data_IF_374527090994
#
_entry.id   IF_374527090994
#
_cell.length_a   1.000
_cell.length_b   1.000
_cell.length_c   1.000
_cell.angle_alpha   90.00
_cell.angle_beta   90.00
_cell.angle_gamma   90.00
#
_symmetry.space_group_name_H-M   'P 1'
#
loop_
_entity.id
_entity.type
_entity.pdbx_description
1 polymer ?
#
# COMPACT_ATOMS: atom_id res chain seq x y z
N UNK A 1 -22.50 -15.13 1.22
CA UNK A 1 -22.85 -14.28 2.44
C UNK A 1 -24.19 -13.32 2.51
N UNK A 2 -25.04 -13.41 3.61
CA UNK A 2 -25.97 -13.60 3.41
C UNK A 2 -25.77 -11.74 2.83
N UNK A 3 -26.80 -11.07 1.94
CA UNK A 3 -27.07 -9.97 1.48
C UNK A 3 -27.48 -9.13 2.39
N UNK A 4 -27.31 -7.55 2.32
CA UNK A 4 -28.12 -6.79 3.26
C UNK A 4 -29.67 -6.58 2.65
N UNK A 5 -30.20 -6.68 3.83
CA UNK A 5 -31.69 -6.26 3.52
C UNK A 5 -32.01 -5.00 2.70
N UNK A 6 -32.78 -5.10 2.32
CA UNK A 6 -33.36 -3.87 1.36
C UNK A 6 -33.71 -2.80 2.61
N UNK A 7 -33.41 -1.18 2.45
CA UNK A 7 -33.49 -0.23 3.49
C UNK A 7 -34.00 0.72 3.02
N UNK A 8 -34.86 1.78 2.57
CA UNK A 8 -34.32 3.47 2.31
C UNK A 8 -33.24 3.69 2.49
N UNK A 9 -32.60 4.45 1.41
CA UNK A 9 -31.43 4.93 1.05
C UNK A 9 -30.83 5.87 2.42
N UNK A 10 -32.13 6.59 2.48
CA UNK A 10 -31.77 7.65 3.67
C UNK A 10 -32.84 7.63 5.28
N UNK A 11 -32.79 6.21 5.40
CA UNK A 11 -34.12 5.93 6.50
C UNK A 11 -33.42 6.42 7.50
N UNK A 12 -32.32 6.57 7.78
CA UNK A 12 -31.98 6.44 9.38
C UNK A 12 -31.92 8.27 9.79
N UNK A 13 -31.44 9.44 8.45
CA UNK A 13 -31.76 10.34 8.34
C UNK A 13 -33.44 10.93 8.90
N UNK A 14 -34.02 10.37 7.87
CA UNK A 14 -35.80 10.34 7.92
C UNK A 14 -36.40 10.09 8.94
N UNK A 15 -35.74 8.98 9.61
CA UNK A 15 -36.32 8.82 10.97
C UNK A 15 -36.10 9.66 11.99
N UNK A 16 -34.65 9.95 11.96
CA UNK A 16 -34.22 10.82 12.60
C UNK A 16 -35.02 11.99 13.02
N UNK A 17 -35.44 12.75 11.79
CA UNK A 17 -35.93 14.18 11.98
C UNK A 17 -37.38 14.13 12.52
N UNK A 18 -37.96 12.71 11.80
CA UNK A 18 -39.31 12.85 11.73
C UNK A 18 -39.79 12.40 13.63
N UNK A 19 -39.14 11.35 14.29
CA UNK A 19 -38.83 11.40 15.80
C UNK A 19 -38.64 12.18 16.34
N UNK A 20 -37.27 13.31 16.00
CA UNK A 20 -37.20 14.22 16.67
C UNK A 20 -37.86 15.34 16.77
N UNK A 21 -38.77 15.66 15.62
CA UNK A 21 -40.05 16.98 15.53
C UNK A 21 -41.82 16.31 15.23
N UNK A 22 -41.81 14.96 15.23
CA UNK A 22 -43.36 15.19 15.17
C UNK A 22 -43.21 13.60 15.91
N UNK A 23 -42.81 12.94 17.08
CA UNK A 23 -42.79 11.92 18.03
C UNK A 23 -44.16 11.34 18.14
N UNK A 24 -44.74 12.91 18.32
CA UNK A 24 -46.32 12.11 19.03
C UNK A 24 -47.65 11.91 17.76
N UNK A 25 -47.34 12.01 16.61
CA UNK A 25 -48.08 11.58 15.80
C UNK A 25 -47.92 10.30 15.17
N UNK A 26 -46.45 9.77 15.87
CA UNK A 26 -45.84 8.45 15.62
C UNK A 26 -46.39 7.77 16.50
N UNK A 27 -47.25 6.33 16.36
CA UNK A 27 -47.72 5.03 17.26
C UNK A 27 -46.63 4.56 17.89
N UNK A 28 -46.05 4.88 19.18
CA UNK A 28 -45.24 3.87 19.97
C UNK A 28 -43.59 4.50 19.33
N UNK A 29 -43.50 5.71 19.11
CA UNK A 29 -42.29 6.27 18.97
C UNK A 29 -40.91 5.87 19.68
N UNK A 30 -41.29 5.52 20.97
CA UNK A 30 -39.93 4.72 21.89
C UNK A 30 -39.82 3.48 21.15
N UNK A 31 -40.54 2.23 21.07
CA UNK A 31 -40.04 1.18 20.12
C UNK A 31 -39.78 1.19 18.88
N UNK A 32 -40.03 2.55 17.98
CA UNK A 32 -39.60 2.34 16.71
C UNK A 32 -38.04 3.41 17.07
N UNK A 33 -37.78 4.13 18.15
CA UNK A 33 -36.08 4.25 18.55
C UNK A 33 -35.40 3.47 18.51
N UNK A 34 -36.28 1.57 19.42
CA UNK A 34 -35.65 1.13 20.14
C UNK A 34 -34.72 -0.11 18.77
N UNK A 35 -36.40 -0.21 17.78
CA UNK A 35 -36.04 -1.28 16.70
C UNK A 35 -34.82 -0.75 16.13
N UNK A 36 -35.08 0.82 15.65
CA UNK A 36 -34.03 1.50 14.32
C UNK A 36 -32.76 1.65 14.92
N UNK A 37 -32.05 1.49 16.60
CA UNK A 37 -31.13 1.08 17.35
C UNK A 37 -30.95 -0.30 17.29
N UNK A 38 -31.45 -1.15 17.31
CA UNK A 38 -31.03 -2.50 16.94
C UNK A 38 -31.12 -2.98 15.60
N UNK A 39 -31.57 -2.76 14.54
CA UNK A 39 -31.38 -2.59 13.20
C UNK A 39 -29.65 -1.95 12.68
N UNK A 40 -29.49 -0.24 13.43
CA UNK A 40 -28.36 -0.34 13.10
C UNK A 40 -27.19 -0.88 13.51
N UNK A 41 -26.97 -1.68 15.05
CA UNK A 41 -25.90 -2.56 15.37
C UNK A 41 -25.91 -3.85 14.52
N UNK A 42 -27.13 -4.29 14.26
CA UNK A 42 -26.98 -5.63 13.43
C UNK A 42 -26.17 -5.44 12.14
N UNK A 43 -26.99 -4.46 11.60
CA UNK A 43 -26.06 -3.55 10.06
C UNK A 43 -24.35 -3.63 10.53
N UNK A 44 -24.08 -2.57 11.49
CA UNK A 44 -22.66 -2.10 11.22
C UNK A 44 -21.91 -3.59 11.63
N UNK A 45 -22.48 -4.82 12.65
CA UNK A 45 -21.93 -5.74 12.75
C UNK A 45 -21.58 -6.60 11.27
N UNK A 46 -22.66 -6.33 10.11
CA UNK A 46 -22.29 -7.01 9.50
C UNK A 46 -21.59 -6.27 8.62
N UNK A 47 -21.40 -4.99 8.68
CA UNK A 47 -20.50 -3.99 7.95
C UNK A 47 -19.40 -4.24 8.25
N UNK A 48 -19.41 -4.63 9.60
CA UNK A 48 -17.37 -4.90 9.95
C UNK A 48 -17.10 -6.01 9.61
N UNK A 49 -17.99 -7.29 9.33
CA UNK A 49 -17.47 -8.45 9.07
C UNK A 49 -17.29 -8.68 7.74
N UNK A 50 -18.00 -7.94 6.34
CA UNK A 50 -17.83 -7.20 5.38
C UNK A 50 -16.41 -6.66 4.95
N UNK A 51 -16.17 -5.76 5.84
CA UNK A 51 -14.53 -5.28 5.75
C UNK A 51 -13.26 -6.48 5.66
N UNK A 52 -13.35 -7.60 6.07
CA UNK A 52 -12.11 -8.79 6.32
C UNK A 52 -11.66 -8.75 4.96
N UNK A 53 -13.34 -8.85 4.28
CA UNK A 53 -12.72 -9.09 2.48
C UNK A 53 -12.31 -8.33 2.02
N UNK A 54 -11.63 -6.54 2.12
CA UNK A 54 -11.10 -5.72 1.68
C UNK A 54 -10.15 -5.89 1.08
N UNK A 55 -10.16 -5.44 -0.51
CA UNK A 55 -8.57 -5.87 -1.45
C UNK A 55 -8.65 -4.79 -2.17
N UNK A 56 -7.86 -4.65 -2.20
CA UNK A 56 -7.22 -2.96 -3.03
C UNK A 56 -8.10 -2.69 -4.36
N UNK A 57 -8.27 -3.81 -5.09
CA UNK A 57 -9.28 -3.76 -6.66
C UNK A 57 -10.92 -3.69 -6.34
N UNK A 58 -11.37 -4.33 -5.56
CA UNK A 58 -12.66 -4.54 -5.73
C UNK A 58 -13.15 -4.78 -4.42
N UNK A 59 -14.28 -4.25 -3.57
CA UNK A 59 -14.97 -4.36 -2.73
C UNK A 59 -16.52 -3.99 -2.84
N UNK A 60 -17.70 -5.31 -2.93
CA UNK A 60 -18.99 -4.57 -3.14
C UNK A 60 -19.69 -5.28 -2.24
N UNK A 61 -20.77 -3.78 -1.54
CA UNK A 61 -21.75 -4.32 -0.47
C UNK A 61 -22.78 -3.79 -0.67
N UNK A 62 -23.76 -4.59 -1.38
CA UNK A 62 -24.92 -3.74 -1.86
C UNK A 62 -26.28 -3.69 -0.36
N UNK A 63 -26.80 -2.55 -0.66
CA UNK A 63 -27.85 -2.09 0.01
C UNK A 63 -27.56 -1.12 1.38
N UNK A 64 -26.38 -0.57 1.32
CA UNK A 64 -25.89 0.41 2.34
C UNK A 64 -26.57 1.35 2.16
N UNK A 65 -27.30 1.82 3.82
CA UNK A 65 -27.73 3.23 3.89
C UNK A 65 -26.67 4.60 3.66
N UNK A 66 -27.31 5.39 3.35
CA UNK A 66 -25.94 6.83 2.75
C UNK A 66 -25.67 7.22 4.30
N UNK A 67 -26.25 7.33 5.25
CA UNK A 67 -25.24 7.50 6.57
C UNK A 67 -23.98 6.45 6.84
N UNK A 68 -24.48 4.84 6.80
CA UNK A 68 -23.41 4.03 6.96
C UNK A 68 -22.04 4.64 5.80
N UNK A 69 -22.35 4.19 4.68
CA UNK A 69 -21.35 5.24 3.36
C UNK A 69 -20.62 6.07 4.15
N UNK A 70 -21.40 7.72 4.62
CA UNK A 70 -20.77 8.48 5.29
C UNK A 70 -19.28 8.01 6.43
N UNK A 71 -20.03 7.22 7.21
CA UNK A 71 -19.10 6.93 8.01
C UNK A 71 -18.30 6.09 7.81
N UNK A 72 -18.24 4.96 6.81
CA UNK A 72 -16.98 4.09 6.14
C UNK A 72 -16.70 4.76 4.92
N UNK A 73 -16.21 5.68 4.82
CA UNK A 73 -15.88 6.44 4.01
C UNK A 73 -14.32 7.10 4.36
N UNK A 74 -14.46 8.01 5.69
CA UNK A 74 -12.46 8.01 6.03
C UNK A 74 -11.95 6.84 5.98
N UNK A 75 -12.49 5.75 6.86
CA UNK A 75 -11.88 4.56 6.72
C UNK A 75 -11.15 3.96 5.42
N UNK A 76 -11.75 3.76 4.95
CA UNK A 76 -12.06 3.21 3.47
C UNK A 76 -10.69 4.06 2.32
N UNK A 77 -10.96 5.07 2.47
CA UNK A 77 -9.93 6.38 1.85
C UNK A 77 -8.49 6.00 2.08
N UNK A 78 -8.38 5.66 3.75
CA UNK A 78 -7.42 5.26 3.96
C UNK A 78 -6.96 4.17 3.99
N UNK A 79 -7.72 3.03 4.18
CA UNK A 79 -7.27 1.51 3.82
C UNK A 79 -6.96 1.10 2.57
N UNK A 80 -7.73 1.58 0.90
CA UNK A 80 -7.15 1.52 -0.14
C UNK A 80 -6.05 2.20 -0.42
N UNK A 81 -5.94 3.63 -0.28
CA UNK A 81 -4.42 4.17 -0.18
C UNK A 81 -3.07 3.32 0.15
N UNK A 82 -3.49 2.79 1.10
CA UNK A 82 -2.02 2.35 2.02
C UNK A 82 -1.61 1.05 1.27
N UNK A 83 -2.90 -0.18 1.08
CA UNK A 83 -3.34 -1.12 0.01
C UNK A 83 -2.22 -0.98 -1.03
N UNK A 84 -3.12 -0.06 -1.76
CA UNK A 84 -2.23 0.42 -3.09
C UNK A 84 -0.61 1.05 -3.25
N UNK A 85 -0.67 1.46 -2.26
CA UNK A 85 1.15 1.85 -1.72
C UNK A 85 1.62 0.59 -1.82
N UNK A 86 1.17 -0.88 -0.92
CA UNK A 86 1.99 -1.93 -0.96
C UNK A 86 2.01 -2.69 -1.92
N UNK A 87 1.02 -2.74 -2.63
CA UNK A 87 1.06 -3.38 -3.64
C UNK A 87 1.88 -2.42 -5.04
N UNK A 88 1.96 -1.35 -5.37
CA UNK A 88 3.18 -0.89 -5.92
C UNK A 88 4.52 -1.08 -5.38
N UNK A 89 4.91 -0.88 -4.07
CA UNK A 89 5.97 -1.46 -3.22
C UNK A 89 6.60 -2.73 -3.91
N UNK A 90 5.79 -3.20 -3.82
CA UNK A 90 5.98 -5.08 -4.34
C UNK A 90 6.01 -5.42 -5.09
N UNK A 91 5.77 -4.71 -6.54
CA UNK A 91 5.93 -4.62 -7.86
C UNK A 91 7.14 -4.15 -8.49
N UNK A 92 7.60 -3.05 -7.70
CA UNK A 92 8.70 -1.76 -7.86
C UNK A 92 9.93 -3.56 -7.13
N UNK A 93 9.87 -3.89 -6.26
CA UNK A 93 11.00 -4.55 -5.71
C UNK A 93 10.98 -5.69 -6.67
N UNK A 94 10.03 -6.65 -7.19
CA UNK A 94 10.30 -7.54 -8.26
C UNK A 94 10.61 -7.39 -9.23
N UNK A 95 10.36 -6.45 -10.01
CA UNK A 95 11.70 -4.91 -10.79
C UNK A 95 12.45 -5.07 -10.99
N UNK A 96 13.17 -4.75 -10.02
CA UNK A 96 14.47 -4.84 -9.26
C UNK A 96 15.34 -5.61 -9.05
N UNK A 97 14.56 -6.91 -8.99
CA UNK A 97 15.64 -8.19 -8.78
C UNK A 97 15.95 -8.95 -10.17
N UNK A 98 14.72 -8.34 -10.76
CA UNK A 98 14.87 -8.85 -11.95
C UNK A 98 16.16 -7.77 -13.13
N UNK A 99 16.05 -6.71 -12.87
CA UNK A 99 17.48 -6.02 -13.79
C UNK A 99 18.20 -6.14 -12.58
N UNK A 100 18.65 -6.65 -11.70
CA UNK A 100 20.12 -6.85 -10.86
C UNK A 100 20.44 -8.44 -11.60
N UNK A 101 19.59 -9.21 -11.66
CA UNK A 101 19.94 -10.51 -12.38
C UNK A 101 20.69 -10.78 -13.40
N UNK A 102 19.65 -9.42 -14.08
CA UNK A 102 19.98 -9.48 -15.84
C UNK A 102 21.51 -8.70 -15.35
N UNK A 103 21.75 -7.69 -14.78
CA UNK A 103 23.13 -6.90 -15.08
C UNK A 103 24.24 -8.03 -14.76
N UNK A 104 24.16 -9.12 -13.95
CA UNK A 104 24.93 -9.73 -13.50
C UNK A 104 25.66 -10.77 -14.41
N UNK A 105 25.17 -10.99 -15.51
CA UNK A 105 25.39 -11.71 -16.88
C UNK A 105 26.33 -11.25 -17.77
N UNK A 106 26.54 -10.09 -17.89
CA UNK A 106 27.22 -9.00 -18.79
C UNK A 106 28.68 -9.16 -18.07
N UNK A 107 29.22 -9.90 -16.85
CA UNK A 107 30.28 -10.05 -16.57
C UNK A 107 31.24 -11.03 -17.49
N UNK A 108 31.49 -10.70 -18.53
CA UNK A 108 32.28 -11.76 -19.28
C UNK A 108 34.19 -11.96 -19.17
N UNK A 109 34.17 -12.31 -18.11
CA UNK A 109 35.89 -12.50 -18.28
C UNK A 109 36.02 -14.07 -19.34
N UNK A 110 35.89 -13.32 -20.11
CA UNK A 110 36.34 -14.05 -21.81
C UNK A 110 38.00 -14.85 -21.49
N UNK A 111 38.01 -15.63 -22.09
CA UNK A 111 38.78 -16.69 -21.75
C UNK A 111 40.45 -16.36 -22.17
N UNK A 112 40.95 -15.60 -20.55
CA UNK A 112 42.56 -14.78 -21.09
C UNK A 112 43.31 -15.41 -19.71
N UNK A 113 43.07 -17.07 -19.22
CA UNK A 113 44.09 -17.49 -18.40
C UNK A 113 45.82 -17.45 -18.98
N UNK A 114 46.37 -16.26 -18.38
CA UNK A 114 47.26 -16.41 -18.83
C UNK A 114 48.03 -17.10 -17.85
N UNK A 115 48.41 -18.06 -18.03
CA UNK A 115 49.50 -19.19 -16.78
C UNK A 115 50.28 -18.31 -16.73
N UNK A 116 50.98 -17.90 -15.29
CA UNK A 116 52.05 -17.79 -14.69
C UNK A 116 53.00 -18.71 -15.14
N UNK A 117 53.96 -18.53 -16.18
CA UNK A 117 54.99 -19.12 -16.17
C UNK A 117 55.88 -18.84 -15.21
N UNK A 118 56.21 -20.07 -13.50
CA UNK A 118 57.11 -20.14 -12.32
C UNK A 118 58.41 -19.74 -12.99
N UNK A 119 59.25 -19.87 -14.15
CA UNK A 119 60.39 -19.93 -14.85
C UNK A 119 60.83 -18.59 -15.01
N UNK A 120 60.35 -17.19 -14.81
CA UNK A 120 60.67 -16.22 -15.49
C UNK A 120 61.33 -15.29 -14.48
N UNK A 121 62.66 -15.26 -15.07
CA UNK A 121 63.39 -14.09 -13.40
C UNK A 121 62.60 -13.33 -13.01
N UNK A 122 62.43 -12.53 -12.28
CA UNK A 122 61.77 -11.47 -11.30
C UNK A 122 62.95 -10.22 -11.89
N UNK A 123 62.54 -9.70 -12.73
CA UNK A 123 63.52 -8.36 -13.42
C UNK A 123 63.55 -7.21 -11.70
N UNK A 124 64.31 -7.48 -10.94
CA UNK A 124 64.43 -6.20 -9.59
C UNK A 124 64.74 -4.92 -10.86
N UNK A 125 64.39 -3.96 -10.80
CA UNK A 125 64.65 -2.67 -11.48
C UNK A 125 65.81 -2.18 -10.10
N UNK A 126 66.99 -2.26 -10.52
CA UNK A 126 67.81 -1.83 -9.61
C UNK A 126 67.81 0.09 -9.69
N UNK A 127 67.66 0.74 -8.43
CA UNK A 127 67.63 2.32 -8.82
C UNK A 127 68.67 2.71 -8.77
N UNK A 128 68.58 4.20 -9.13
CA UNK A 128 69.69 5.39 -8.93
C UNK A 128 69.41 6.28 -10.24
N UNK A 129 69.30 7.92 -9.22
CA UNK A 129 69.49 8.86 -9.25
C UNK A 129 68.24 9.48 -10.68
N UNK A 130 68.35 10.66 -10.88
CA UNK A 130 68.41 11.81 -9.89
C UNK A 130 67.49 13.61 -10.50
N UNK A 131 67.23 14.40 -9.36
CA UNK A 131 66.88 15.57 -9.43
C UNK A 131 65.71 16.60 -10.83
N UNK A 132 64.87 16.87 -10.41
CA UNK A 132 64.65 18.22 -11.67
C UNK A 132 62.58 17.87 -11.33
N UNK A 133 62.24 18.77 -10.37
CA UNK A 133 61.83 20.39 -10.54
C UNK A 133 60.46 20.08 -11.35
N UNK A 134 59.03 20.91 -11.32
CA UNK A 134 58.91 21.69 -10.27
C UNK A 134 57.18 22.07 -10.96
N UNK A 135 56.51 22.34 -9.33
CA UNK A 135 55.12 23.26 -9.80
C UNK A 135 53.93 22.04 -9.97
N UNK A 136 53.00 22.78 -9.40
CA UNK A 136 52.12 23.06 -8.92
C UNK A 136 50.69 22.69 -9.13
N UNK A 137 49.61 22.78 -8.04
CA UNK A 137 48.00 23.13 -8.30
C UNK A 137 46.79 22.42 -8.47
N UNK A 138 46.32 22.32 -7.29
CA UNK A 138 44.68 21.98 -6.82
C UNK A 138 43.83 20.60 -7.63
N UNK A 139 43.03 20.55 -6.40
CA UNK A 139 42.48 20.61 -5.44
C UNK A 139 41.05 20.91 -5.70
N UNK A 140 40.31 20.08 -5.97
CA UNK A 140 39.00 20.46 -5.39
C UNK A 140 38.04 21.43 -5.50
N UNK A 141 36.70 20.63 -5.56
CA UNK A 141 35.44 21.05 -6.38
C UNK A 141 34.60 20.43 -6.59
#
# INVERSE_FOLDING_TARGET
MASFAEVPFHYVAVAKVLLDVAADDIPSSDQVRALLKDLREARQSKIMAGLEMINPVHLEMTNISALEIAELRPFFGTAFKELRTFQRSAAIASEQQENNNNNAADFDFGPGGGGYDADEPMMWGQGGGEAGGADDYYGDG
#
